data_IF_078314793439
#
_entry.id   IF_078314793439
#
_cell.length_a   1.000
_cell.length_b   1.000
_cell.length_c   1.000
_cell.angle_alpha   90.00
_cell.angle_beta   90.00
_cell.angle_gamma   90.00
#
_symmetry.space_group_name_H-M   'P 1'
#
loop_
_entity.id
_entity.type
_entity.pdbx_description
1 polymer ?
#
# COMPACT_ATOMS: atom_id res chain seq x y z
N UNK A 1 -37.29 55.16 -2.64
CA UNK A 1 -37.53 54.09 -2.20
C UNK A 1 -38.12 52.40 -2.82
N UNK A 2 -37.41 52.11 -3.60
CA UNK A 2 -37.84 51.05 -4.51
C UNK A 2 -37.00 50.15 -4.88
N UNK A 3 -36.10 50.42 -4.46
CA UNK A 3 -34.33 49.71 -4.82
C UNK A 3 -34.06 48.95 -3.93
N UNK A 4 -34.46 48.83 -2.50
CA UNK A 4 -34.04 48.31 -1.27
C UNK A 4 -34.70 46.65 -1.42
N UNK A 5 -35.17 46.39 -1.96
CA UNK A 5 -35.99 44.78 -1.84
C UNK A 5 -35.46 43.98 -2.64
N UNK A 6 -34.65 44.37 -3.91
CA UNK A 6 -34.03 43.51 -4.52
C UNK A 6 -32.62 43.30 -4.47
N UNK A 7 -32.16 43.82 -3.21
CA UNK A 7 -30.38 43.33 -3.07
C UNK A 7 -31.13 42.43 -2.00
N UNK A 8 -32.12 42.44 -1.38
CA UNK A 8 -32.10 40.98 0.16
C UNK A 8 -32.84 39.97 -0.46
N UNK A 9 -33.06 39.68 -1.79
CA UNK A 9 -33.26 38.42 -2.45
C UNK A 9 -32.43 37.58 -2.99
N UNK A 10 -30.84 38.09 -3.33
CA UNK A 10 -30.30 37.55 -3.94
C UNK A 10 -28.89 36.96 -3.14
N UNK A 11 -29.33 37.08 -1.67
CA UNK A 11 -27.84 36.86 -0.44
C UNK A 11 -28.84 35.27 0.53
N UNK A 12 -29.90 34.66 -0.15
CA UNK A 12 -30.29 33.71 -0.01
C UNK A 12 -30.29 32.14 -0.90
N UNK A 13 -29.63 32.90 -2.21
CA UNK A 13 -29.22 31.60 -3.08
C UNK A 13 -27.67 31.46 -2.77
N UNK A 14 -27.24 30.84 -1.38
CA UNK A 14 -25.81 30.50 -1.20
C UNK A 14 -26.31 29.42 -1.95
N UNK A 15 -25.21 28.95 -3.27
CA UNK A 15 -25.38 27.46 -3.78
C UNK A 15 -25.15 26.56 -2.01
N UNK A 16 -25.88 25.94 -1.48
CA UNK A 16 -25.78 24.64 -0.84
C UNK A 16 -24.66 23.77 -1.47
N UNK A 17 -23.00 23.80 -1.91
CA UNK A 17 -22.37 23.08 -2.26
C UNK A 17 -23.13 21.77 -1.13
N UNK A 18 -23.63 20.93 -1.78
CA UNK A 18 -23.61 19.77 -2.01
C UNK A 18 -22.26 19.30 -1.80
N UNK A 19 -21.65 18.97 -0.72
CA UNK A 19 -20.45 18.39 -0.60
C UNK A 19 -20.23 17.17 -1.41
N UNK A 20 -19.76 16.90 -1.96
CA UNK A 20 -19.23 16.08 -3.41
C UNK A 20 -19.29 14.86 -2.53
N UNK A 21 -19.30 13.55 -3.12
CA UNK A 21 -19.52 12.56 -1.78
C UNK A 21 -17.75 11.78 -2.16
N UNK A 22 -17.41 10.84 -1.60
CA UNK A 22 -16.15 9.69 -1.53
C UNK A 22 -16.13 10.38 -3.42
N UNK A 23 -14.52 9.72 -3.92
CA UNK A 23 -14.46 9.76 -5.50
C UNK A 23 -15.01 8.23 -5.71
N UNK A 24 -15.49 7.60 -6.46
CA UNK A 24 -15.51 6.38 -6.67
C UNK A 24 -14.40 5.44 -6.80
N UNK A 25 -13.65 6.20 -7.46
CA UNK A 25 -12.39 5.61 -7.30
C UNK A 25 -11.48 5.42 -6.10
N UNK A 26 -11.98 6.46 -4.35
CA UNK A 26 -11.50 5.55 -3.44
C UNK A 26 -11.94 4.00 -2.69
N UNK A 27 -13.04 3.80 -3.42
CA UNK A 27 -13.71 2.60 -3.19
C UNK A 27 -13.16 1.67 -4.08
N UNK A 28 -12.33 2.07 -5.66
CA UNK A 28 -11.66 1.08 -6.11
C UNK A 28 -10.13 1.01 -6.43
N UNK A 29 -9.89 1.55 -5.72
CA UNK A 29 -8.15 1.75 -6.38
C UNK A 29 -7.36 2.17 -4.88
N UNK A 30 -6.04 2.12 -5.20
CA UNK A 30 -5.60 2.64 -4.04
C UNK A 30 -4.99 4.00 -3.82
N UNK A 31 -4.88 4.23 -2.00
CA UNK A 31 -4.40 5.39 -1.47
C UNK A 31 -3.51 5.42 -1.21
N UNK A 32 -2.88 6.67 -1.36
CA UNK A 32 -1.77 7.40 -0.11
C UNK A 32 -2.50 8.15 0.71
N UNK A 33 -1.38 8.15 1.86
CA UNK A 33 -2.24 8.70 2.91
C UNK A 33 -1.10 9.68 3.03
N UNK A 34 -0.96 10.81 3.56
CA UNK A 34 -0.19 12.25 3.44
C UNK A 34 -1.14 12.97 5.10
N UNK A 35 -0.03 12.76 5.89
CA UNK A 35 0.04 13.16 7.41
C UNK A 35 0.28 14.56 7.78
N UNK A 36 -0.48 15.30 8.05
CA UNK A 36 0.14 16.61 8.72
C UNK A 36 -0.13 16.80 10.21
N UNK A 37 0.72 16.84 11.18
CA UNK A 37 0.43 16.98 12.55
C UNK A 37 0.86 18.15 13.15
N UNK A 38 0.04 19.47 13.65
CA UNK A 38 0.99 20.64 14.01
C UNK A 38 1.47 19.97 15.71
N UNK A 39 2.86 20.12 15.53
CA UNK A 39 3.36 20.10 16.75
C UNK A 39 2.42 20.39 18.42
N UNK A 40 2.18 21.60 18.09
CA UNK A 40 1.38 21.93 19.17
C UNK A 40 -0.16 21.21 19.35
N UNK A 41 -0.55 20.35 18.66
CA UNK A 41 -1.70 19.93 19.09
C UNK A 41 -1.72 19.45 20.22
N UNK A 42 -2.82 19.18 20.96
CA UNK A 42 -2.70 18.34 22.28
C UNK A 42 -3.63 17.04 21.85
N UNK A 43 -3.73 15.87 22.56
CA UNK A 43 -1.93 15.54 23.07
C UNK A 43 -0.94 15.21 22.24
N UNK A 44 0.04 15.19 22.87
CA UNK A 44 1.21 15.34 21.88
C UNK A 44 1.64 13.66 21.46
N UNK A 45 1.47 13.68 20.28
CA UNK A 45 1.75 12.85 19.20
C UNK A 45 2.41 12.54 18.03
N UNK A 46 2.95 11.59 17.38
CA UNK A 46 3.99 12.04 16.34
C UNK A 46 2.88 11.57 14.77
N UNK A 47 3.10 12.12 13.64
CA UNK A 47 2.66 11.43 12.50
C UNK A 47 1.85 10.34 12.65
N UNK A 48 3.20 9.83 12.69
CA UNK A 48 2.81 8.24 12.69
C UNK A 48 1.47 7.51 13.94
N UNK A 49 1.62 7.60 14.88
CA UNK A 49 1.08 7.47 15.60
C UNK A 49 -0.16 7.70 15.09
N UNK A 50 -0.58 8.97 14.45
CA UNK A 50 -1.60 9.71 13.93
C UNK A 50 -2.72 8.65 12.74
N UNK A 51 -1.37 8.40 11.93
CA UNK A 51 -1.50 7.32 11.19
C UNK A 51 -2.39 5.72 11.55
N UNK A 52 -1.29 5.36 12.52
CA UNK A 52 -1.67 4.33 12.90
C UNK A 52 -3.35 4.28 13.19
N UNK A 53 -3.36 5.23 14.41
CA UNK A 53 -5.30 5.52 14.99
C UNK A 53 -5.75 5.77 13.78
N UNK A 54 -5.79 6.35 12.76
CA UNK A 54 -6.91 6.78 11.41
C UNK A 54 -6.82 5.61 10.39
N UNK A 55 -5.87 4.96 10.73
CA UNK A 55 -5.78 3.85 9.46
C UNK A 55 -7.54 2.52 9.60
N UNK A 56 -7.23 2.41 10.52
CA UNK A 56 -9.24 1.20 10.61
C UNK A 56 -10.17 2.01 10.35
N UNK A 57 -10.23 3.54 10.61
CA UNK A 57 -11.39 3.92 9.80
C UNK A 57 -11.44 4.11 8.33
N UNK A 58 -10.32 4.38 7.89
CA UNK A 58 -9.99 4.69 6.20
C UNK A 58 -10.73 3.38 5.72
N UNK A 59 -10.19 2.16 6.35
CA UNK A 59 -10.45 0.88 6.17
C UNK A 59 -11.69 0.42 6.05
N UNK A 60 -12.12 0.95 6.90
CA UNK A 60 -13.84 0.84 7.26
C UNK A 60 -14.73 1.19 6.20
N UNK A 61 -14.32 2.90 5.77
CA UNK A 61 -14.91 3.75 5.17
C UNK A 61 -14.57 2.65 3.54
N UNK A 62 -14.20 1.97 3.37
CA UNK A 62 -13.97 0.75 1.95
C UNK A 62 -12.74 1.47 1.34
N UNK A 63 -11.69 2.23 1.94
CA UNK A 63 -10.20 2.93 1.41
C UNK A 63 -9.36 1.61 0.93
N UNK A 64 -8.26 1.80 0.45
CA UNK A 64 -7.43 1.34 0.26
C UNK A 64 -5.81 2.15 0.44
N UNK A 65 -5.65 2.07 1.85
CA UNK A 65 -4.67 2.87 2.50
C UNK A 65 -2.59 2.02 2.52
N UNK A 66 -2.48 1.91 1.29
CA UNK A 66 -1.02 1.62 0.82
C UNK A 66 0.19 2.18 1.22
N UNK A 67 0.20 3.05 1.59
CA UNK A 67 1.22 4.23 2.28
C UNK A 67 0.54 5.56 2.74
N UNK A 68 2.03 5.57 4.10
CA UNK A 68 1.62 6.64 4.73
C UNK A 68 2.73 7.65 4.82
N UNK A 69 2.76 9.24 4.28
CA UNK A 69 3.79 9.61 4.47
C UNK A 69 3.79 11.53 4.81
N UNK A 70 4.77 12.04 5.45
CA UNK A 70 3.86 13.16 6.02
C UNK A 70 4.16 14.23 5.10
N UNK A 71 3.11 14.95 5.37
CA UNK A 71 2.86 15.88 4.24
C UNK A 71 4.09 16.82 3.91
N UNK A 72 4.20 17.49 4.89
CA UNK A 72 5.41 18.36 4.94
C UNK A 72 6.66 18.01 4.28
N UNK A 73 7.27 16.72 4.31
CA UNK A 73 8.32 16.00 3.72
C UNK A 73 7.76 15.91 2.26
N UNK A 74 6.53 15.45 1.74
CA UNK A 74 6.31 15.19 0.56
C UNK A 74 6.55 16.33 0.06
N UNK A 75 5.92 17.60 0.61
CA UNK A 75 5.77 18.64 0.30
C UNK A 75 7.10 20.07 0.18
N UNK A 76 8.21 19.49 0.14
CA UNK A 76 9.21 19.90 0.52
C UNK A 76 10.07 20.49 -0.20
N UNK A 77 9.73 20.43 -1.57
CA UNK A 77 10.11 21.14 -3.08
C UNK A 77 9.53 20.46 -3.93
N UNK A 78 9.69 21.10 -5.30
CA UNK A 78 8.71 20.71 -6.31
C UNK A 78 9.73 19.27 -6.80
N UNK A 79 11.16 19.41 -6.95
CA UNK A 79 11.45 18.28 -7.13
C UNK A 79 11.40 17.07 -6.70
N UNK A 80 11.57 16.94 -5.37
CA UNK A 80 10.75 15.99 -4.30
C UNK A 80 9.37 15.35 -4.57
N UNK A 81 8.51 16.34 -4.79
CA UNK A 81 7.23 16.22 -5.06
C UNK A 81 7.00 15.07 -6.69
N UNK A 82 7.59 16.04 -7.74
CA UNK A 82 7.74 15.42 -8.66
C UNK A 82 8.65 13.39 -8.54
N UNK A 83 9.20 13.55 -7.66
CA UNK A 83 9.91 12.09 -7.04
C UNK A 83 8.66 10.99 -6.43
N UNK A 84 7.85 11.63 -5.47
CA UNK A 84 6.84 11.34 -4.90
C UNK A 84 5.94 10.73 -6.12
N UNK A 85 5.46 10.97 -6.68
CA UNK A 85 4.24 11.28 -7.85
C UNK A 85 4.62 10.32 -8.79
N UNK A 86 6.09 10.28 -9.44
CA UNK A 86 6.33 9.01 -9.92
C UNK A 86 6.33 7.74 -8.94
N UNK A 87 6.93 7.90 -8.35
CA UNK A 87 6.89 6.34 -7.09
C UNK A 87 5.27 6.00 -6.99
N UNK A 88 4.51 7.42 -6.82
CA UNK A 88 2.84 6.58 -6.42
C UNK A 88 2.53 6.13 -7.91
N UNK A 89 2.84 6.92 -9.04
CA UNK A 89 2.61 6.05 -9.95
C UNK A 89 2.68 4.57 -10.65
N UNK A 90 4.17 4.20 -9.83
CA UNK A 90 4.78 2.98 -9.91
C UNK A 90 3.61 1.80 -9.01
N UNK A 91 2.72 2.90 -8.26
CA UNK A 91 2.26 1.81 -7.21
C UNK A 91 1.04 1.80 -7.84
N UNK A 92 0.46 2.56 -9.22
CA UNK A 92 -0.66 2.48 -9.41
C UNK A 92 -1.63 3.34 -8.28
N UNK A 93 -1.42 4.23 -7.91
CA UNK A 93 -1.96 4.69 -6.44
C UNK A 93 -3.70 5.78 -7.66
N UNK A 94 -4.65 5.85 -6.76
CA UNK A 94 -5.50 6.56 -8.00
C UNK A 94 -6.10 7.25 -7.20
N UNK A 95 -5.65 7.26 -5.49
CA UNK A 95 -6.64 8.50 -4.51
C UNK A 95 -5.14 9.48 -3.82
N UNK A 96 -5.63 10.20 -3.27
CA UNK A 96 -4.54 10.72 -1.70
C UNK A 96 -5.55 11.44 -1.19
N UNK A 97 -5.15 10.70 0.13
CA UNK A 97 -6.11 11.25 1.50
C UNK A 97 -5.36 11.93 2.51
N UNK A 98 -5.74 13.30 2.37
CA UNK A 98 -5.10 14.19 3.18
C UNK A 98 -5.44 14.08 4.70
N UNK A 99 -4.63 13.68 5.60
CA UNK A 99 -4.88 14.56 7.12
C UNK A 99 -4.35 15.44 8.08
N UNK A 100 -4.96 16.18 8.02
CA UNK A 100 -4.33 17.22 8.86
C UNK A 100 -4.96 17.41 10.43
N UNK A 101 -3.95 17.62 11.23
CA UNK A 101 -4.54 17.85 12.63
C UNK A 101 -3.62 18.85 12.98
N UNK A 102 -4.80 20.05 13.57
CA UNK A 102 -4.15 21.33 13.87
C UNK A 102 -4.68 21.26 15.82
N UNK A 103 -4.20 22.14 16.40
CA UNK A 103 -4.60 22.35 17.96
C UNK A 103 -6.40 22.18 18.04
N UNK A 104 -7.11 22.78 17.44
CA UNK A 104 -8.35 22.31 18.01
C UNK A 104 -9.20 21.66 16.54
N UNK A 105 -8.72 20.94 15.56
CA UNK A 105 -9.75 20.82 14.37
C UNK A 105 -8.55 19.13 14.02
N UNK A 106 -9.48 18.19 13.44
CA UNK A 106 -8.79 17.32 12.99
C UNK A 106 -9.37 17.42 11.50
N UNK A 107 -8.82 17.57 10.23
CA UNK A 107 -9.72 17.03 9.27
C UNK A 107 -9.23 16.03 8.25
N UNK A 108 -10.06 15.11 6.98
CA UNK A 108 -9.77 14.18 6.53
C UNK A 108 -10.14 14.67 4.89
N UNK A 109 -9.33 14.84 4.04
CA UNK A 109 -9.71 15.41 2.96
C UNK A 109 -9.99 14.58 1.84
N UNK A 110 -10.33 13.72 0.91
CA UNK A 110 -9.84 12.89 -0.02
C UNK A 110 -10.05 13.29 -1.67
N UNK A 111 -9.17 12.99 -2.24
CA UNK A 111 -9.10 13.51 -4.12
C UNK A 111 -8.45 12.58 -4.49
N UNK A 112 -8.43 12.68 -5.96
CA UNK A 112 -7.42 11.89 -6.97
C UNK A 112 -6.49 12.41 -6.79
N UNK A 113 -5.63 10.92 -7.29
CA UNK A 113 -4.30 11.42 -7.76
C UNK A 113 -3.79 12.23 -9.33
N UNK A 114 -2.95 13.39 -9.29
CA UNK A 114 -3.07 13.68 -10.49
C UNK A 114 -2.09 12.93 -11.45
N UNK A 115 -1.37 11.84 -11.39
CA UNK A 115 -0.73 11.35 -11.78
C UNK A 115 0.69 12.34 -12.51
N UNK A 116 0.25 12.98 -11.46
CA UNK A 116 1.84 14.21 -12.27
C UNK A 116 2.32 15.24 -10.70
N UNK A 117 3.39 15.97 -10.92
CA UNK A 117 4.15 16.96 -9.61
C UNK A 117 3.42 17.50 -8.60
N UNK A 118 2.28 17.71 -9.05
CA UNK A 118 1.21 18.46 -7.94
C UNK A 118 0.22 17.19 -6.68
N UNK A 119 0.71 16.15 -7.60
CA UNK A 119 0.04 15.02 -6.77
C UNK A 119 -1.55 15.06 -6.58
N UNK A 120 -2.01 16.25 -6.20
CA UNK A 120 -3.67 16.59 -6.10
C UNK A 120 -4.22 17.15 -7.45
N UNK A 121 -5.08 17.13 -8.24
CA UNK A 121 -5.70 17.57 -9.06
C UNK A 121 -6.59 18.85 -8.62
N UNK A 122 -6.16 20.09 -9.42
CA UNK A 122 -7.50 20.96 -9.06
C UNK A 122 -8.39 21.07 -8.81
N UNK A 123 -9.25 19.95 -8.65
CA UNK A 123 -10.58 19.30 -8.25
C UNK A 123 -10.73 19.92 -6.90
N UNK A 124 -12.44 20.12 -6.36
CA UNK A 124 -13.09 19.83 -5.21
C UNK A 124 -12.46 18.45 -4.33
N UNK A 125 -11.89 18.61 -3.50
CA UNK A 125 -11.77 17.25 -2.83
C UNK A 125 -13.25 16.91 -1.90
N UNK A 126 -13.42 16.04 -1.58
CA UNK A 126 -14.23 15.74 -0.33
C UNK A 126 -13.52 16.11 0.78
N UNK A 127 -14.54 16.83 1.92
CA UNK A 127 -13.78 17.01 3.23
C UNK A 127 -14.90 16.38 4.20
N UNK A 128 -14.18 16.25 5.54
CA UNK A 128 -15.16 15.96 6.77
C UNK A 128 -13.91 16.72 7.59
N UNK A 129 -14.64 17.10 8.98
CA UNK A 129 -13.47 18.02 9.84
C UNK A 129 -14.51 17.95 10.98
N UNK A 130 -13.96 17.72 12.32
CA UNK A 130 -14.30 17.82 13.83
C UNK A 130 -13.22 17.87 14.60
N UNK A 131 -13.33 17.93 15.77
CA UNK A 131 -12.28 18.33 16.99
C UNK A 131 -11.54 17.26 17.43
N UNK A 132 -12.07 15.85 17.04
CA UNK A 132 -11.10 14.64 17.96
C UNK A 132 -11.25 13.70 16.84
N UNK A 133 -10.22 12.94 16.81
CA UNK A 133 -9.75 11.56 15.71
C UNK A 133 -10.91 10.57 15.80
N UNK A 134 -11.58 10.41 17.04
CA UNK A 134 -12.63 9.50 17.16
C UNK A 134 -13.61 9.74 16.27
N UNK A 135 -14.59 11.06 16.64
CA UNK A 135 -15.72 11.48 16.00
C UNK A 135 -15.24 11.19 14.71
N UNK A 136 -13.81 12.17 14.70
CA UNK A 136 -13.95 12.66 12.64
C UNK A 136 -14.25 10.77 11.64
N UNK A 137 -13.23 10.13 12.38
CA UNK A 137 -12.87 8.26 11.91
C UNK A 137 -14.34 8.18 11.91
N UNK A 138 -15.20 7.82 13.18
CA UNK A 138 -16.36 7.31 12.74
C UNK A 138 -16.80 7.73 11.72
N UNK A 139 -17.19 8.66 11.38
CA UNK A 139 -18.06 9.94 10.60
C UNK A 139 -17.54 9.26 8.75
N UNK A 140 -15.92 9.64 9.25
CA UNK A 140 -16.11 9.11 7.69
C UNK A 140 -16.21 7.21 7.22
N UNK A 141 -15.91 6.71 8.39
CA UNK A 141 -16.24 5.70 7.89
C UNK A 141 -17.64 5.37 7.92
N UNK A 142 -18.71 5.69 8.75
CA UNK A 142 -19.81 5.55 7.96
C UNK A 142 -20.26 6.53 6.80
N UNK A 143 -19.40 6.95 5.98
CA UNK A 143 -19.63 7.42 4.55
C UNK A 143 -19.39 5.85 4.10
N UNK A 144 -18.83 5.43 4.30
CA UNK A 144 -18.45 3.62 3.16
C UNK A 144 -19.65 3.52 3.04
N UNK A 145 -20.29 3.15 1.95
CA UNK A 145 -21.37 1.64 1.46
C UNK A 145 -20.37 0.20 2.14
N UNK A 146 -21.43 -0.17 2.57
CA UNK A 146 -20.38 -1.65 2.35
C UNK A 146 -19.93 -2.42 1.66
N UNK A 147 -19.04 -1.97 0.84
CA UNK A 147 -18.26 -2.44 -0.13
C UNK A 147 -17.07 -3.43 0.68
N UNK A 148 -17.60 -4.85 0.36
CA UNK A 148 -15.93 -5.44 0.97
C UNK A 148 -14.73 -5.36 1.00
N UNK A 149 -14.57 -4.50 2.53
CA UNK A 149 -13.01 -4.19 2.31
C UNK A 149 -12.09 -5.10 1.47
N UNK A 150 -11.26 -4.38 0.99
CA UNK A 150 -10.60 -4.98 -0.17
C UNK A 150 -9.12 -5.00 1.62
N UNK A 151 -8.62 -6.63 1.72
CA UNK A 151 -7.43 -5.91 2.43
C UNK A 151 -6.26 -5.80 0.99
N UNK A 152 -5.67 -4.82 1.59
CA UNK A 152 -5.29 -3.99 0.86
C UNK A 152 -3.64 -4.21 0.29
N UNK A 153 -3.35 -4.66 0.55
CA UNK A 153 -1.71 -5.28 0.61
C UNK A 153 -1.92 -5.96 -0.27
N UNK A 154 -2.67 -6.88 -0.72
CA UNK A 154 -2.41 -8.06 -1.37
C UNK A 154 -2.99 -7.96 -2.74
N UNK A 155 -4.55 -7.66 -1.96
CA UNK A 155 -5.43 -7.65 -3.01
C UNK A 155 -5.61 -6.94 -4.35
N UNK A 156 -5.15 -5.23 -3.80
CA UNK A 156 -5.06 -4.46 -4.83
C UNK A 156 -3.68 -4.42 -5.65
N UNK A 157 -2.77 -5.53 -5.53
CA UNK A 157 -1.51 -5.74 -6.37
C UNK A 157 -2.01 -6.46 -7.73
N UNK A 158 -1.02 -6.01 -8.67
CA UNK A 158 -1.32 -6.55 -9.94
C UNK A 158 -0.70 -7.82 -10.01
N UNK A 159 0.16 -8.79 -8.37
CA UNK A 159 -0.16 -9.82 -8.33
C UNK A 159 -1.12 -10.54 -8.32
N UNK A 160 -1.99 -10.04 -7.80
CA UNK A 160 -3.44 -10.34 -7.36
C UNK A 160 -4.76 -10.37 -8.08
N UNK A 161 -4.41 -10.21 -9.86
CA UNK A 161 -5.62 -9.56 -10.11
C UNK A 161 -6.58 -10.44 -9.94
N UNK A 162 -6.81 -12.11 -9.56
CA UNK A 162 -7.92 -12.89 -9.97
C UNK A 162 -8.38 -12.69 -8.30
N UNK A 163 -7.84 -12.23 -7.38
CA UNK A 163 -8.31 -12.43 -5.69
C UNK A 163 -9.43 -10.90 -5.48
N UNK A 164 -9.55 -10.25 -6.79
CA UNK A 164 -10.92 -8.73 -6.59
C UNK A 164 -11.68 -9.21 -7.06
N UNK A 165 -11.71 -9.78 -8.13
CA UNK A 165 -13.43 -9.15 -9.01
C UNK A 165 -14.06 -10.75 -9.06
N UNK A 166 -13.62 -11.62 -9.17
CA UNK A 166 -14.13 -13.21 -8.80
C UNK A 166 -14.30 -13.23 -7.79
N UNK A 167 -15.64 -13.63 -6.62
CA UNK A 167 -15.95 -14.23 -5.46
C UNK A 167 -15.30 -15.56 -6.04
N UNK A 168 -14.35 -15.72 -5.90
CA UNK A 168 -13.44 -17.27 -6.55
C UNK A 168 -14.21 -18.07 -5.65
N UNK A 169 -15.04 -19.04 -5.63
CA UNK A 169 -15.53 -20.07 -4.61
C UNK A 169 -14.48 -20.58 -4.22
N UNK A 170 -14.67 -20.89 -2.80
CA UNK A 170 -13.42 -21.04 -1.84
C UNK A 170 -12.70 -22.48 -2.14
N UNK A 171 -12.63 -22.84 -3.49
CA UNK A 171 -12.77 -24.07 -3.88
C UNK A 171 -11.74 -24.27 -4.97
N UNK A 172 -11.55 -22.95 -5.55
CA UNK A 172 -10.20 -22.16 -6.49
C UNK A 172 -8.73 -22.19 -5.78
N UNK A 173 -8.52 -22.37 -4.56
CA UNK A 173 -7.01 -22.29 -4.29
C UNK A 173 -6.70 -24.02 -4.34
N UNK A 174 -6.01 -24.34 -5.09
CA UNK A 174 -5.97 -25.67 -5.73
C UNK A 174 -4.42 -25.40 -4.92
N UNK A 175 -4.57 -26.38 -3.55
CA UNK A 175 -2.54 -26.73 -2.97
C UNK A 175 -2.67 -27.80 -3.90
N UNK A 176 -1.19 -27.47 -4.73
CA UNK A 176 -1.24 -28.43 -5.33
C UNK A 176 -0.07 -29.02 -4.77
N UNK A 177 0.15 -30.48 -5.19
CA UNK A 177 1.04 -31.54 -4.47
C UNK A 177 2.40 -31.34 -4.86
N UNK A 178 2.95 -30.43 -6.06
CA UNK A 178 4.38 -30.38 -6.55
C UNK A 178 4.51 -28.96 -6.40
N UNK A 179 5.75 -28.29 -6.73
CA UNK A 179 6.00 -27.06 -6.87
C UNK A 179 6.16 -27.32 -8.28
N UNK A 180 5.21 -25.97 -9.02
CA UNK A 180 4.95 -25.82 -10.84
C UNK A 180 5.87 -24.96 -11.01
N UNK A 181 7.00 -24.37 -10.58
CA UNK A 181 8.15 -23.58 -11.07
C UNK A 181 9.20 -24.28 -11.47
N UNK A 182 9.94 -23.69 -12.74
CA UNK A 182 10.56 -23.88 -13.48
C UNK A 182 12.15 -23.59 -12.68
N UNK A 183 12.12 -23.31 -11.97
CA UNK A 183 13.18 -22.73 -11.13
C UNK A 183 14.68 -22.84 -11.53
N UNK A 184 14.69 -24.22 -12.06
CA UNK A 184 16.40 -25.27 -12.77
C UNK A 184 16.15 -23.85 -14.39
N UNK A 185 15.29 -23.73 -14.93
CA UNK A 185 15.72 -23.19 -16.13
C UNK A 185 15.57 -21.63 -15.91
N UNK A 186 14.46 -21.08 -15.04
CA UNK A 186 14.36 -19.45 -15.43
C UNK A 186 14.87 -18.80 -14.09
N UNK A 187 15.38 -18.10 -14.38
CA UNK A 187 16.32 -16.99 -12.85
C UNK A 187 15.22 -16.68 -12.13
N UNK A 188 15.53 -16.62 -10.76
CA UNK A 188 13.96 -15.73 -9.46
C UNK A 188 14.64 -14.78 -9.54
N UNK A 189 14.35 -13.33 -9.87
CA UNK A 189 14.00 -11.54 -9.82
C UNK A 189 14.13 -11.67 -8.28
N UNK A 190 15.15 -11.23 -7.55
CA UNK A 190 15.14 -10.33 -6.23
C UNK A 190 15.16 -8.90 -6.25
N UNK A 191 13.96 -8.20 -6.08
CA UNK A 191 14.10 -6.64 -5.89
C UNK A 191 14.83 -6.64 -4.68
N UNK A 192 15.38 -5.67 -4.77
CA UNK A 192 16.05 -4.89 -3.55
C UNK A 192 15.54 -3.80 -3.25
N UNK A 193 15.43 -3.36 -1.92
CA UNK A 193 14.42 -2.16 -0.98
C UNK A 193 15.04 -1.18 -2.01
N UNK A 194 14.17 0.08 -2.50
CA UNK A 194 14.63 1.21 -3.14
C UNK A 194 14.16 0.72 -4.55
N UNK A 195 14.34 -0.05 -5.06
CA UNK A 195 13.76 -0.59 -6.23
C UNK A 195 12.18 -0.43 -6.85
N UNK A 196 11.37 -0.25 -7.49
CA UNK A 196 10.35 0.12 -7.53
C UNK A 196 9.06 -0.68 -6.56
N UNK A 197 8.19 0.24 -6.34
CA UNK A 197 7.15 0.07 -6.22
C UNK A 197 5.99 -1.47 -6.84
N UNK A 198 6.31 -1.87 -7.96
CA UNK A 198 5.91 -3.01 -8.26
C UNK A 198 6.44 -3.82 -8.49
N UNK A 199 7.72 -3.85 -8.24
CA UNK A 199 8.64 -4.82 -7.72
C UNK A 199 9.50 -5.01 -6.40
N UNK A 200 9.56 -3.89 -5.73
CA UNK A 200 9.55 -3.86 -4.30
C UNK A 200 8.88 -4.52 -3.39
N UNK A 201 9.87 -5.10 -2.15
CA UNK A 201 9.05 -5.15 -1.10
C UNK A 201 7.84 -4.13 -0.56
N UNK A 202 6.49 -4.79 -0.41
CA UNK A 202 5.38 -4.48 0.67
C UNK A 202 4.81 -4.29 2.02
N UNK A 203 5.03 -3.12 2.08
CA UNK A 203 4.86 -2.91 3.90
C UNK A 203 3.40 -2.06 3.54
N UNK A 204 2.46 -2.61 4.77
CA UNK A 204 1.51 -2.26 5.29
C UNK A 204 1.45 -0.70 5.69
N UNK A 205 2.61 -0.81 6.40
CA UNK A 205 2.82 0.79 6.82
C UNK A 205 4.38 1.12 6.59
N UNK A 206 4.11 1.75 5.46
CA UNK A 206 5.22 2.13 5.08
C UNK A 206 5.32 3.77 5.29
N UNK A 207 6.08 4.32 6.28
CA UNK A 207 6.58 5.31 6.58
C UNK A 207 7.59 5.64 6.11
N UNK A 208 8.34 4.83 5.46
CA UNK A 208 9.17 4.93 4.45
C UNK A 208 9.58 6.19 3.13
N UNK A 209 10.18 6.83 3.60
CA UNK A 209 9.74 7.77 2.26
C UNK A 209 11.02 7.75 1.45
N UNK A 210 10.90 8.51 0.43
CA UNK A 210 11.43 9.09 -0.61
C UNK A 210 12.36 10.41 0.16
N UNK A 211 13.27 10.58 -0.58
CA UNK A 211 14.47 11.64 0.46
C UNK A 211 15.72 11.09 0.53
N UNK A 212 15.76 9.96 0.45
CA UNK A 212 16.93 9.29 0.45
C UNK A 212 17.74 9.34 -0.34
N UNK A 213 19.29 10.12 0.31
CA UNK A 213 20.06 9.88 -1.11
C UNK A 213 20.28 8.84 -1.82
N UNK A 214 21.17 8.97 -3.07
CA UNK A 214 21.25 7.76 -3.83
C UNK A 214 22.49 6.47 -3.13
N UNK A 215 23.39 7.37 -2.39
CA UNK A 215 24.22 6.36 -1.56
C UNK A 215 24.01 6.06 -0.19
N UNK A 216 22.42 6.45 0.34
CA UNK A 216 21.92 5.77 0.98
C UNK A 216 21.45 4.51 0.59
N UNK A 217 20.36 4.80 -0.15
CA UNK A 217 19.61 3.57 -1.18
C UNK A 217 20.77 2.84 -1.64
N UNK A 218 21.96 2.93 -2.32
CA UNK A 218 23.25 1.95 -2.37
C UNK A 218 23.61 1.22 -1.73
N UNK A 219 23.78 2.24 -0.09
CA UNK A 219 24.59 1.49 0.99
C UNK A 219 23.50 0.49 1.52
N UNK A 220 22.11 0.66 1.70
CA UNK A 220 20.96 0.01 1.99
C UNK A 220 20.82 -1.42 1.20
N UNK A 221 20.60 -1.03 -0.29
CA UNK A 221 20.68 -2.42 -1.28
C UNK A 221 21.42 -3.05 -0.88
N UNK A 222 22.90 -2.57 -0.37
CA UNK A 222 24.06 -3.50 -0.64
C UNK A 222 23.74 -4.24 0.91
N UNK A 223 23.56 -4.06 2.20
CA UNK A 223 23.21 -4.43 3.19
C UNK A 223 22.61 -5.70 2.93
N UNK A 224 21.19 -5.29 2.32
CA UNK A 224 20.45 -6.30 1.58
C UNK A 224 20.85 -7.12 1.12
N UNK A 225 21.14 -6.70 0.15
CA UNK A 225 21.83 -7.95 -1.12
C UNK A 225 23.00 -9.10 -0.28
N UNK A 226 23.95 -8.60 0.80
CA UNK A 226 24.75 -9.36 1.62
C UNK A 226 24.00 -10.55 2.49
N UNK A 227 22.60 -9.90 3.40
CA UNK A 227 21.53 -10.85 4.04
C UNK A 227 21.02 -11.88 3.17
N UNK A 228 21.00 -11.90 2.35
CA UNK A 228 19.78 -12.40 1.11
C UNK A 228 20.87 -13.30 0.18
N UNK A 229 22.44 -12.75 0.08
CA UNK A 229 23.20 -13.88 -1.02
C UNK A 229 23.45 -14.92 0.54
N UNK A 230 23.58 -14.37 1.77
CA UNK A 230 24.29 -15.63 2.18
C UNK A 230 23.08 -16.87 2.92
N UNK A 231 21.65 -16.30 2.92
CA UNK A 231 20.42 -17.26 2.70
C UNK A 231 20.28 -18.07 1.66
N UNK A 232 20.51 -16.95 0.50
CA UNK A 232 20.15 -17.94 -0.84
C UNK A 232 21.56 -18.79 -1.06
N UNK A 233 22.90 -18.66 -1.05
CA UNK A 233 24.03 -19.46 -1.15
C UNK A 233 23.82 -20.34 -0.70
N UNK A 234 23.00 -20.52 0.48
CA UNK A 234 22.95 -22.02 1.35
C UNK A 234 21.32 -22.76 1.07
N UNK A 235 20.73 -22.41 0.72
CA UNK A 235 19.44 -22.79 0.48
C UNK A 235 18.57 -22.75 -0.93
N UNK A 236 19.10 -21.75 -1.61
CA UNK A 236 18.66 -22.04 -3.34
C UNK A 236 19.47 -22.22 -4.46
N UNK A 237 19.43 -23.85 -4.74
CA UNK A 237 20.51 -24.41 -5.72
C UNK A 237 20.36 -23.64 -7.11
N UNK A 238 19.68 -22.78 -7.34
CA UNK A 238 19.20 -22.26 -8.76
C UNK A 238 20.23 -20.79 -9.04
N UNK A 239 20.28 -19.91 -9.98
CA UNK A 239 20.47 -18.72 -10.46
C UNK A 239 19.33 -18.00 -9.86
N UNK A 240 20.10 -16.88 -9.35
CA UNK A 240 19.24 -15.63 -9.25
C UNK A 240 19.84 -14.70 -9.75
N UNK A 241 19.31 -13.90 -10.13
CA UNK A 241 18.90 -12.43 -10.76
C UNK A 241 18.58 -10.99 -9.61
N UNK A 242 19.61 -10.06 -9.00
CA UNK A 242 19.48 -8.85 -8.49
C UNK A 242 18.63 -7.82 -9.06
N UNK A 243 17.75 -7.23 -8.44
CA UNK A 243 17.21 -6.22 -9.36
C UNK A 243 17.27 -5.12 -8.61
N UNK A 244 18.19 -3.81 -8.87
CA UNK A 244 18.58 -2.74 -8.50
C UNK A 244 17.93 -1.60 -9.10
N UNK A 245 17.48 -2.05 -9.95
CA UNK A 245 16.52 -1.03 -10.60
C UNK A 245 14.83 -1.61 -11.10
N UNK A 246 13.84 -0.57 -11.47
CA UNK A 246 12.61 -1.02 -11.53
C UNK A 246 12.62 -1.38 -12.96
N UNK A 247 12.12 -2.84 -13.37
CA UNK A 247 11.73 -3.09 -14.47
C UNK A 247 10.54 -3.66 -14.78
N UNK A 248 9.76 -3.29 -16.05
CA UNK A 248 8.45 -3.78 -16.52
C UNK A 248 8.57 -5.04 -16.69
N UNK A 249 7.85 -5.75 -16.48
CA UNK A 249 7.06 -7.45 -17.25
C UNK A 249 7.97 -7.69 -18.22
N UNK A 250 7.57 -6.63 -19.00
CA UNK A 250 8.43 -7.09 -20.28
C UNK A 250 9.95 -6.99 -20.35
N UNK A 251 11.01 -6.30 -19.73
CA UNK A 251 12.00 -6.42 -19.45
C UNK A 251 12.53 -7.46 -18.92
N UNK A 252 11.76 -7.35 -17.42
CA UNK A 252 12.22 -8.95 -16.95
C UNK A 252 12.10 -10.19 -17.53
N UNK A 253 10.60 -11.01 -18.49
CA UNK A 253 11.03 -11.67 -19.48
C UNK A 253 11.63 -11.66 -20.30
N UNK A 254 12.03 -10.71 -20.99
CA UNK A 254 13.06 -10.72 -22.11
C UNK A 254 14.96 -11.00 -21.29
N UNK A 255 14.81 -10.79 -20.20
CA UNK A 255 16.25 -11.19 -19.41
C UNK A 255 15.74 -12.37 -18.31
N UNK A 256 15.05 -13.12 -19.33
CA UNK A 256 14.72 -14.27 -19.22
C UNK A 256 14.45 -14.49 -17.31
N UNK A 257 13.89 -13.89 -16.77
CA UNK A 257 13.45 -13.63 -15.22
C UNK A 257 11.82 -14.04 -15.20
N UNK A 258 11.19 -15.02 -15.51
CA UNK A 258 9.88 -15.18 -15.30
C UNK A 258 9.60 -15.47 -13.89
N UNK A 259 9.76 -15.32 -12.76
CA UNK A 259 9.67 -15.63 -11.21
C UNK A 259 10.18 -14.38 -10.62
N UNK A 260 9.52 -13.80 -9.86
CA UNK A 260 10.02 -13.06 -8.86
C UNK A 260 9.60 -13.11 -7.28
N UNK A 261 10.79 -13.09 -6.75
CA UNK A 261 10.34 -13.47 -5.22
C UNK A 261 9.57 -11.76 -4.64
N UNK A 262 8.44 -12.05 -4.35
CA UNK A 262 7.55 -10.87 -3.52
C UNK A 262 7.94 -10.83 -1.78
N UNK A 263 8.56 -9.73 -1.09
CA UNK A 263 8.28 -9.52 0.64
C UNK A 263 7.30 -8.89 0.13
N UNK A 264 5.86 -9.06 1.53
CA UNK A 264 4.82 -8.56 1.73
C UNK A 264 4.92 -8.48 3.55
N UNK A 265 4.55 -7.18 3.94
CA UNK A 265 4.84 -7.19 5.96
C UNK A 265 3.62 -6.53 6.00
N UNK A 266 3.09 -7.67 6.62
CA UNK A 266 1.27 -6.65 7.16
C UNK A 266 0.94 -7.90 8.12
N UNK A 267 -0.29 -7.10 8.89
CA UNK A 267 -1.09 -8.17 10.35
C UNK A 267 -1.52 -9.33 9.69
N UNK A 268 -1.13 -10.41 10.40
CA UNK A 268 -0.89 -12.22 10.11
C UNK A 268 -2.38 -12.28 9.25
N UNK A 269 -3.25 -11.61 10.34
CA UNK A 269 -4.81 -12.12 9.86
C UNK A 269 -5.36 -11.47 8.31
N UNK A 270 -4.86 -10.66 8.13
CA UNK A 270 -4.85 -9.50 6.50
C UNK A 270 -4.31 -10.22 5.88
N UNK A 271 -2.79 -10.66 5.84
CA UNK A 271 -2.43 -11.25 5.05
C UNK A 271 -3.09 -12.65 4.42
N UNK A 272 -3.18 -13.34 5.52
CA UNK A 272 -3.97 -14.58 5.18
C UNK A 272 -5.34 -14.36 4.41
N UNK A 273 -6.24 -13.93 4.97
CA UNK A 273 -7.19 -13.26 4.24
C UNK A 273 -7.07 -12.68 3.06
N UNK A 274 -5.85 -11.74 2.26
CA UNK A 274 -6.09 -11.41 1.21
C UNK A 274 -5.09 -12.58 0.19
N UNK A 275 -4.50 -13.55 0.98
CA UNK A 275 -4.21 -14.87 0.04
C UNK A 275 -5.28 -15.61 0.15
N UNK A 276 -6.40 -15.24 0.51
CA UNK A 276 -7.80 -16.50 0.24
C UNK A 276 -7.59 -17.76 1.41
N UNK A 277 -6.73 -17.38 2.26
CA UNK A 277 -6.58 -18.23 3.52
C UNK A 277 -7.55 -17.75 4.71
N UNK A 278 -8.01 -18.75 5.50
CA UNK A 278 -8.77 -19.04 6.75
C UNK A 278 -7.55 -17.64 7.84
N UNK A 279 -8.05 -16.41 8.29
CA UNK A 279 -7.33 -15.79 8.74
C UNK A 279 -6.97 -16.54 10.20
N UNK A 280 -6.13 -16.21 11.04
CA UNK A 280 -5.86 -16.53 12.55
C UNK A 280 -6.57 -14.97 13.31
N UNK A 281 -7.30 -15.84 14.12
CA UNK A 281 -7.90 -14.98 14.96
C UNK A 281 -7.07 -14.34 16.21
N UNK A 282 -7.59 -13.30 17.16
CA UNK A 282 -6.53 -12.89 18.29
C UNK A 282 -5.58 -12.01 18.12
N UNK A 283 -5.09 -12.38 19.41
CA UNK A 283 -3.54 -11.87 19.27
C UNK A 283 -2.41 -11.67 18.52
N UNK A 284 -2.44 -13.54 17.35
CA UNK A 284 -1.76 -14.16 16.30
C UNK A 284 -1.82 -13.49 15.40
N UNK A 285 -3.18 -13.44 15.36
CA UNK A 285 -3.58 -12.62 14.01
C UNK A 285 -3.32 -10.90 13.64
N UNK A 286 -2.93 -10.47 15.17
CA UNK A 286 -2.36 -9.14 15.14
C UNK A 286 -1.48 -8.74 14.77
N UNK A 287 -0.21 -9.99 14.73
CA UNK A 287 1.22 -9.84 15.12
C UNK A 287 1.22 -9.54 13.50
N UNK A 288 2.44 -8.01 12.96
CA UNK A 288 3.14 -7.69 11.96
C UNK A 288 3.69 -9.39 11.52
N UNK A 289 3.58 -9.38 10.54
CA UNK A 289 4.74 -10.69 10.07
C UNK A 289 5.29 -10.28 8.56
N UNK A 290 6.48 -10.65 8.24
CA UNK A 290 6.30 -11.06 6.93
C UNK A 290 5.94 -12.46 5.88
N UNK A 291 6.06 -12.22 5.10
CA UNK A 291 5.56 -13.74 4.32
C UNK A 291 6.23 -13.12 2.91
N UNK A 292 7.13 -14.19 2.55
CA UNK A 292 7.37 -14.09 1.21
C UNK A 292 6.67 -15.34 0.30
N UNK A 293 6.75 -15.25 -1.14
CA UNK A 293 5.72 -15.84 -2.15
C UNK A 293 6.46 -15.79 -3.45
N UNK A 294 6.49 -16.46 -4.53
CA UNK A 294 6.96 -16.43 -6.17
C UNK A 294 5.80 -15.76 -6.79
N UNK A 295 6.50 -15.13 -7.75
CA UNK A 295 5.19 -14.26 -8.42
C UNK A 295 5.05 -14.89 -10.07
N UNK A 296 4.45 -15.65 -10.43
CA UNK A 296 5.01 -16.18 -11.93
C UNK A 296 4.35 -14.97 -12.78
N UNK A 297 5.15 -14.21 -13.63
CA UNK A 297 4.30 -12.80 -14.53
C UNK A 297 4.22 -13.33 -15.47
N UNK A 298 4.44 -14.97 -16.22
CA UNK A 298 3.46 -14.77 -17.59
C UNK A 298 2.28 -15.28 -17.48
N UNK A 299 1.90 -16.18 -16.36
CA UNK A 299 0.79 -16.56 -15.70
C UNK A 299 -0.13 -15.83 -14.73
N UNK A 300 0.85 -14.95 -14.62
CA UNK A 300 -0.43 -13.86 -13.23
C UNK A 300 -0.69 -14.64 -11.96
N UNK A 301 0.24 -15.81 -11.63
CA UNK A 301 -0.07 -16.45 -10.64
C UNK A 301 0.82 -16.09 -9.84
N UNK A 302 0.61 -16.66 -8.17
CA UNK A 302 1.46 -16.92 -6.90
C UNK A 302 1.81 -18.05 -6.73
N UNK A 303 2.80 -18.38 -6.18
CA UNK A 303 3.06 -19.23 -5.74
C UNK A 303 3.51 -18.94 -4.37
N UNK A 304 2.09 -19.30 -3.03
CA UNK A 304 2.31 -18.86 -1.57
C UNK A 304 3.26 -20.56 -0.83
N UNK A 305 3.75 -21.41 -1.37
CA UNK A 305 4.62 -22.24 -0.54
C UNK A 305 3.20 -23.42 -0.41
N UNK A 306 3.86 -24.62 0.60
CA UNK A 306 3.11 -25.57 0.98
C UNK A 306 1.87 -25.70 2.26
N UNK A 307 2.80 -24.14 3.38
CA UNK A 307 2.63 -24.10 3.96
C UNK A 307 2.43 -22.48 4.79
N UNK A 308 1.40 -21.68 5.42
CA UNK A 308 1.69 -20.55 5.51
C UNK A 308 3.07 -20.61 6.79
N UNK A 309 4.33 -19.79 6.56
CA UNK A 309 5.49 -19.70 6.73
C UNK A 309 5.94 -18.28 7.22
N UNK A 310 5.00 -17.32 7.13
CA UNK A 310 4.90 -15.51 7.70
C UNK A 310 5.76 -15.92 8.98
N UNK A 311 6.52 -14.61 9.04
CA UNK A 311 7.29 -14.93 10.60
C UNK A 311 7.79 -13.05 11.05
N UNK A 312 7.53 -12.59 12.18
CA UNK A 312 7.94 -10.87 12.53
C UNK A 312 9.51 -11.03 12.04
N UNK A 313 10.27 -12.02 11.97
CA UNK A 313 11.70 -11.76 11.73
C UNK A 313 11.59 -12.13 10.09
N UNK A 314 12.39 -11.18 8.91
CA UNK A 314 12.09 -11.78 7.82
C UNK A 314 13.26 -12.44 7.22
N UNK A 315 14.12 -12.57 8.15
CA UNK A 315 15.14 -14.13 7.73
C UNK A 315 14.78 -15.33 7.77
N UNK A 316 14.01 -15.63 8.83
CA UNK A 316 13.08 -16.79 9.61
C UNK A 316 11.90 -16.86 8.22
N UNK A 317 11.59 -15.70 7.95
CA UNK A 317 10.65 -16.29 7.14
C UNK A 317 11.36 -16.41 5.67
N UNK A 318 11.81 -16.03 5.20
CA UNK A 318 12.67 -16.46 4.01
C UNK A 318 13.36 -17.70 4.10
N UNK A 319 13.83 -18.40 5.07
CA UNK A 319 14.75 -19.37 5.28
C UNK A 319 13.49 -20.67 5.24
N UNK A 320 12.03 -20.44 6.27
CA UNK A 320 11.26 -21.02 6.28
C UNK A 320 10.48 -21.50 4.48
N UNK A 321 10.32 -20.46 3.93
CA UNK A 321 9.95 -20.12 2.70
C UNK A 321 10.69 -20.62 1.62
N UNK A 322 12.11 -20.64 1.74
CA UNK A 322 12.99 -21.72 0.55
C UNK A 322 13.48 -23.03 1.00
N UNK A 323 12.89 -23.69 2.31
CA UNK A 323 13.19 -25.10 3.05
C UNK A 323 11.86 -25.39 1.97
N UNK A 324 10.51 -24.66 1.83
CA UNK A 324 9.36 -25.44 1.56
C UNK A 324 9.27 -24.88 0.28
N UNK A 325 10.41 -24.80 -0.90
CA UNK A 325 10.65 -24.51 -2.37
C UNK A 325 11.02 -26.21 -2.71
N UNK A 326 11.52 -26.75 -1.53
CA UNK A 326 12.26 -27.82 -2.28
C UNK A 326 11.49 -28.99 -2.02
N UNK A 327 10.13 -29.29 -1.15
CA UNK A 327 9.24 -30.11 -1.28
C UNK A 327 7.91 -29.63 -2.78
#
# INVERSE_FOLDING_TARGET
>A
MKYISALLFFLLISPFAQGQGLPPTFFAGKSIILVSNDPGAKPAITWQVLADSIHPYLVRAGGDPVGYFELEQVALSTALQAEYAKAFLQRQIQNVVLITRQKAQLSIHVGKFSGEGKIIENTSLFGISGKDLKTVGQQFAGIGTAVPTKNLLVADLAEFPTLGTQSVAANSQKWISRNPLNLDVFRLGIPLEGTSAINGPINYFRYEVFGKSPETLLAEQSAQKVGLEEIFSNKYPHEVAWLLETKTNQELLADRIQFLLVKVEGRQADLMKSMGLEPITGEEGAKTVVKYYIRFLVREELYLGPTWDAHPDWKVSLNQFLDNLKK
#
